data_IF_982369435933
#
_entry.id   IF_982369435933
#
_cell.length_a   1.000
_cell.length_b   1.000
_cell.length_c   1.000
_cell.angle_alpha   90.00
_cell.angle_beta   90.00
_cell.angle_gamma   90.00
#
_symmetry.space_group_name_H-M   'P 1'
#
loop_
_entity.id
_entity.type
_entity.pdbx_description
1 polymer ?
#
# COMPACT_ATOMS: atom_id res chain seq x y z
N UNK A 1 -64.09 17.89 -0.38
CA UNK A 1 -63.11 18.65 0.05
C UNK A 1 -62.09 17.72 -0.09
N UNK A 2 -60.99 17.57 -1.55
CA UNK A 2 -60.00 17.29 -1.96
C UNK A 2 -58.87 17.10 -0.84
N UNK A 3 -58.75 15.87 -0.63
CA UNK A 3 -57.02 15.60 0.12
C UNK A 3 -56.42 15.47 -1.05
N UNK A 4 -55.34 16.66 -1.14
CA UNK A 4 -54.27 16.66 -1.82
C UNK A 4 -53.16 15.46 -1.31
N UNK A 5 -52.69 14.51 -1.64
CA UNK A 5 -51.64 13.75 -2.06
C UNK A 5 -50.69 14.69 -1.80
N UNK A 6 -49.63 14.80 -0.67
CA UNK A 6 -48.20 15.56 -1.03
C UNK A 6 -47.48 14.89 -1.32
N UNK A 7 -47.96 14.93 -2.97
CA UNK A 7 -46.44 14.74 -3.89
C UNK A 7 -44.84 14.76 -3.62
N UNK A 8 -44.91 15.79 -2.63
CA UNK A 8 -43.62 16.32 -2.04
C UNK A 8 -42.60 15.64 -1.18
N UNK A 9 -43.52 14.76 -0.57
CA UNK A 9 -42.32 13.40 0.45
C UNK A 9 -42.29 12.74 -0.24
N UNK A 10 -42.82 12.27 -1.80
CA UNK A 10 -41.99 11.22 -2.79
C UNK A 10 -40.72 11.26 -3.41
N UNK A 11 -40.53 12.56 -3.24
CA UNK A 11 -39.26 12.83 -4.43
C UNK A 11 -38.41 12.79 -3.62
N UNK A 12 -38.01 12.47 -2.30
CA UNK A 12 -36.89 12.46 -0.96
C UNK A 12 -36.30 11.39 -0.86
N UNK A 13 -36.87 10.21 -1.51
CA UNK A 13 -36.01 8.65 -1.17
C UNK A 13 -35.16 8.43 -2.83
N UNK A 14 -35.00 8.99 -3.19
CA UNK A 14 -34.64 8.80 -4.92
C UNK A 14 -33.11 9.84 -5.23
N UNK A 15 -32.42 10.19 -4.57
CA UNK A 15 -30.90 10.70 -4.78
C UNK A 15 -29.96 10.30 -4.23
N UNK A 16 -29.73 8.81 -3.27
CA UNK A 16 -28.47 8.81 -2.81
C UNK A 16 -28.21 7.54 -2.53
N UNK A 17 -28.69 6.44 -3.30
CA UNK A 17 -28.32 5.35 -3.77
C UNK A 17 -28.31 4.48 -5.09
N UNK A 18 -27.56 6.08 -5.43
CA UNK A 18 -26.80 5.41 -7.09
C UNK A 18 -25.62 4.73 -7.05
N UNK A 19 -25.19 4.05 -8.07
CA UNK A 19 -23.39 3.98 -8.21
C UNK A 19 -22.51 4.60 -7.82
N UNK A 20 -22.55 6.19 -7.38
CA UNK A 20 -21.50 7.12 -6.83
C UNK A 20 -21.52 6.93 -5.26
N UNK A 21 -22.91 6.54 -4.80
CA UNK A 21 -22.93 5.89 -3.26
C UNK A 21 -22.13 5.21 -2.78
N UNK A 22 -22.15 4.32 -3.32
CA UNK A 22 -21.56 2.76 -3.49
C UNK A 22 -19.97 3.07 -3.81
N UNK A 23 -19.65 3.70 -5.13
CA UNK A 23 -17.96 4.04 -5.16
C UNK A 23 -17.63 4.84 -3.78
N UNK A 24 -17.96 5.74 -3.36
CA UNK A 24 -17.71 6.56 -2.28
C UNK A 24 -17.79 5.85 -0.62
N UNK A 25 -18.53 4.69 -0.70
CA UNK A 25 -18.49 3.92 0.45
C UNK A 25 -16.90 2.61 0.02
N UNK A 26 -17.12 2.69 -0.71
CA UNK A 26 -15.90 1.89 -1.54
C UNK A 26 -14.15 2.55 -1.13
N UNK A 27 -14.15 3.69 -2.13
CA UNK A 27 -13.47 4.72 -1.51
C UNK A 27 -13.42 5.18 -0.12
N UNK A 28 -14.22 5.22 1.05
CA UNK A 28 -14.14 5.53 2.17
C UNK A 28 -13.78 3.93 3.29
N UNK A 29 -13.80 2.97 2.52
CA UNK A 29 -13.50 1.65 2.64
C UNK A 29 -12.17 1.27 2.63
N UNK A 30 -11.21 1.87 1.55
CA UNK A 30 -9.80 2.09 1.31
C UNK A 30 -8.94 2.94 2.47
N UNK A 31 -8.71 1.33 2.99
CA UNK A 31 -7.23 1.64 4.28
C UNK A 31 -6.49 3.01 3.76
N UNK A 32 -6.11 4.36 4.08
CA UNK A 32 -4.96 5.07 3.86
C UNK A 32 -4.30 4.07 4.22
N UNK A 33 -3.10 3.94 3.12
CA UNK A 33 -1.62 3.39 3.58
C UNK A 33 -0.74 4.57 3.75
N UNK A 34 -0.17 4.83 5.02
CA UNK A 34 0.91 5.70 4.96
C UNK A 34 2.10 5.37 5.26
N UNK A 35 3.35 6.20 5.52
CA UNK A 35 4.81 5.16 5.58
C UNK A 35 5.01 5.06 6.96
N UNK A 36 5.85 3.81 7.18
CA UNK A 36 5.93 3.39 8.98
C UNK A 36 7.68 4.26 8.95
N UNK A 37 8.06 3.82 10.42
CA UNK A 37 9.53 4.47 11.04
C UNK A 37 10.30 3.76 10.16
N UNK A 38 10.03 2.09 9.69
CA UNK A 38 10.95 0.80 8.59
C UNK A 38 10.78 1.69 7.39
N UNK A 39 9.96 2.16 6.90
CA UNK A 39 9.82 2.16 5.26
C UNK A 39 11.01 3.85 5.13
N UNK A 40 11.05 4.19 5.96
CA UNK A 40 11.99 6.15 5.95
C UNK A 40 13.54 5.39 5.88
N UNK A 41 13.65 4.35 6.17
CA UNK A 41 15.23 3.83 6.33
C UNK A 41 15.43 3.24 5.12
N UNK A 42 14.50 2.61 3.61
CA UNK A 42 14.87 2.08 3.15
C UNK A 42 15.18 3.26 2.19
N UNK A 43 16.34 2.94 1.20
CA UNK A 43 16.96 3.55 0.11
C UNK A 43 17.68 2.75 -0.93
N UNK A 44 16.97 3.25 -1.99
CA UNK A 44 17.22 2.63 -3.51
C UNK A 44 18.11 3.09 -4.15
N UNK A 45 18.58 2.73 -5.24
CA UNK A 45 19.46 3.64 -6.58
C UNK A 45 18.61 3.19 -7.05
N UNK A 46 18.41 4.44 -8.33
CA UNK A 46 17.49 3.85 -9.35
C UNK A 46 18.01 3.38 -10.47
N UNK A 47 19.40 3.09 -10.80
CA UNK A 47 20.18 2.47 -11.99
C UNK A 47 20.82 1.17 -11.71
N UNK A 48 20.89 0.40 -10.74
CA UNK A 48 21.60 -0.87 -10.67
C UNK A 48 20.93 -2.17 -10.36
N UNK A 49 21.22 -3.46 -10.53
CA UNK A 49 20.55 -4.59 -10.25
C UNK A 49 19.65 -4.48 -8.66
N UNK A 50 18.41 -5.00 -9.12
CA UNK A 50 17.35 -4.86 -7.73
C UNK A 50 18.03 -5.69 -6.32
N UNK A 51 18.60 -6.86 -6.66
CA UNK A 51 19.27 -7.61 -5.46
C UNK A 51 20.31 -6.78 -5.25
N UNK A 52 21.09 -5.75 -5.46
CA UNK A 52 21.97 -4.84 -4.73
C UNK A 52 21.83 -3.43 -5.13
N UNK A 53 20.69 -3.15 -4.95
CA UNK A 53 20.22 -1.58 -5.08
C UNK A 53 19.26 -1.15 -4.13
N UNK A 54 19.14 -2.16 -3.07
CA UNK A 54 18.19 -1.78 -1.96
C UNK A 54 19.34 -1.17 -0.58
N UNK A 55 19.58 -0.65 0.16
CA UNK A 55 20.01 -0.04 1.09
C UNK A 55 18.85 -0.21 2.29
N UNK A 56 19.67 -0.33 3.19
CA UNK A 56 19.19 0.04 4.97
C UNK A 56 19.97 1.51 5.83
N UNK A 57 19.24 2.29 5.81
CA UNK A 57 20.00 3.54 6.61
C UNK A 57 19.87 2.99 8.27
N UNK A 58 20.47 3.70 9.01
CA UNK A 58 20.66 3.46 10.88
C UNK A 58 19.46 4.72 10.68
N UNK A 59 19.35 5.70 10.31
CA UNK A 59 18.31 6.82 11.09
C UNK A 59 18.74 7.46 9.34
N UNK A 60 16.87 8.28 9.16
CA UNK A 60 16.61 8.68 7.66
C UNK A 60 17.91 10.22 7.67
N UNK A 61 18.23 10.79 8.36
CA UNK A 61 18.82 11.78 8.54
C UNK A 61 20.27 11.32 9.26
N UNK A 62 20.84 10.58 8.74
CA UNK A 62 22.13 10.16 9.39
C UNK A 62 22.51 8.68 7.98
N UNK A 63 23.06 9.33 6.69
CA UNK A 63 23.08 8.62 5.57
C UNK A 63 24.85 7.49 5.81
N UNK A 64 25.64 8.13 6.93
CA UNK A 64 27.04 7.62 7.13
C UNK A 64 26.71 5.87 7.66
N UNK A 65 26.01 5.75 7.86
CA UNK A 65 25.80 3.90 8.12
C UNK A 65 24.77 3.79 7.30
N UNK A 66 25.24 2.97 6.35
CA UNK A 66 24.01 2.15 5.36
C UNK A 66 24.56 0.63 5.11
N UNK A 67 23.61 -0.12 5.45
CA UNK A 67 23.47 -1.37 5.29
C UNK A 67 23.13 -2.27 3.74
N UNK A 68 23.35 -3.38 3.18
CA UNK A 68 22.73 -3.88 2.28
C UNK A 68 21.05 -4.59 2.88
N UNK A 69 20.46 -4.40 2.18
CA UNK A 69 19.24 -5.38 2.51
C UNK A 69 18.96 -6.77 2.30
N UNK A 70 19.73 -7.32 1.43
CA UNK A 70 20.04 -8.27 0.82
C UNK A 70 21.77 -8.81 0.70
N UNK A 71 22.22 -9.82 1.90
CA UNK A 71 23.46 -9.95 1.22
C UNK A 71 23.26 -11.77 1.00
N UNK A 72 23.94 -11.93 -0.24
CA UNK A 72 24.40 -13.26 -0.90
C UNK A 72 25.64 -13.61 -0.85
N UNK A 73 26.13 -14.73 -0.24
CA UNK A 73 27.64 -15.10 0.38
C UNK A 73 27.79 -15.81 -0.98
N UNK A 74 29.43 -15.75 -1.52
CA UNK A 74 29.88 -16.74 -2.81
C UNK A 74 29.29 -18.03 -2.02
N UNK A 75 29.12 -18.93 -1.35
CA UNK A 75 28.57 -20.34 -1.25
C UNK A 75 26.86 -20.42 -1.35
N UNK A 76 26.46 -18.85 -1.67
CA UNK A 76 24.69 -18.73 -2.00
C UNK A 76 24.36 -18.64 -1.02
N UNK A 77 24.26 -18.63 0.60
CA UNK A 77 23.73 -18.20 1.27
C UNK A 77 23.39 -16.65 1.64
N UNK A 78 21.89 -16.81 1.13
CA UNK A 78 21.40 -15.47 1.30
C UNK A 78 20.23 -14.96 2.53
N UNK A 79 20.92 -14.06 3.04
CA UNK A 79 20.68 -13.23 4.45
C UNK A 79 19.40 -11.81 3.87
N UNK A 80 18.51 -11.69 4.62
CA UNK A 80 17.90 -10.68 4.24
C UNK A 80 18.30 -9.96 5.78
N UNK A 81 18.30 -8.26 5.52
CA UNK A 81 18.32 -7.45 6.56
C UNK A 81 16.83 -7.72 7.65
N UNK A 82 17.09 -7.41 8.81
CA UNK A 82 16.02 -7.43 9.97
C UNK A 82 14.41 -7.13 9.72
N UNK A 83 14.78 -5.75 8.82
CA UNK A 83 14.39 -4.76 8.65
C UNK A 83 12.47 -5.18 7.92
N UNK A 84 13.35 -6.29 6.70
CA UNK A 84 12.59 -7.14 6.17
C UNK A 84 11.24 -7.61 6.36
N UNK A 85 11.29 -7.76 7.76
CA UNK A 85 10.26 -7.99 9.07
C UNK A 85 9.29 -7.25 9.38
N UNK A 86 9.77 -6.13 9.11
CA UNK A 86 9.11 -4.88 9.62
C UNK A 86 7.65 -4.32 8.85
N UNK A 87 6.98 -4.02 9.63
CA UNK A 87 5.66 -3.53 8.66
C UNK A 87 6.45 -1.94 7.88
N UNK A 88 6.30 -2.39 6.70
CA UNK A 88 6.58 -0.60 5.38
C UNK A 88 5.29 0.10 5.43
N UNK A 89 4.42 -0.37 5.62
CA UNK A 89 3.50 0.87 6.39
C UNK A 89 2.39 0.82 7.36
N UNK A 90 1.41 1.63 7.59
CA UNK A 90 0.35 2.40 8.49
C UNK A 90 -0.89 2.25 8.04
N UNK A 91 -1.55 1.79 8.12
CA UNK A 91 -1.66 0.15 9.20
C UNK A 91 -0.50 -0.75 8.46
N UNK A 92 0.17 -1.80 8.95
CA UNK A 92 0.34 -2.93 8.54
C UNK A 92 -0.48 -4.08 7.19
N UNK A 93 -0.13 -3.81 6.07
CA UNK A 93 -1.06 -4.47 5.09
C UNK A 93 -0.94 -6.16 5.41
N UNK A 94 -2.04 -6.50 5.81
CA UNK A 94 -2.40 -7.91 6.28
C UNK A 94 -2.54 -8.65 5.23
N UNK A 95 -2.50 -8.66 4.20
CA UNK A 95 -2.49 -9.95 3.16
C UNK A 95 -1.94 -9.37 2.08
N UNK A 96 -1.38 -9.76 0.89
CA UNK A 96 -0.87 -9.51 -0.54
C UNK A 96 -1.07 -10.84 -1.52
N UNK A 97 -2.49 -10.64 -2.19
CA UNK A 97 -2.73 -11.43 -3.02
C UNK A 97 -1.80 -11.16 -4.58
N UNK A 98 -0.96 -12.28 -5.15
CA UNK A 98 -0.37 -11.88 -6.61
C UNK A 98 -0.80 -12.66 -7.13
N UNK A 99 -1.00 -12.55 -8.58
CA UNK A 99 -1.39 -13.10 -9.86
C UNK A 99 -0.31 -13.19 -11.01
N UNK A 100 0.47 -14.60 -11.13
CA UNK A 100 1.25 -14.57 -12.01
C UNK A 100 0.31 -15.26 -13.57
N UNK A 101 0.44 -14.24 -14.52
CA UNK A 101 -0.18 -14.79 -15.83
C UNK A 101 1.34 -15.62 -16.81
N UNK A 102 0.72 -16.00 -17.43
CA UNK A 102 2.20 -16.83 -18.42
C UNK A 102 1.53 -15.70 -19.83
N UNK A 103 2.78 -14.70 -20.40
CA UNK A 103 2.87 -14.56 -21.31
C UNK A 103 2.86 -15.36 -22.56
N UNK A 104 2.08 -15.37 -23.67
CA UNK A 104 1.78 -16.05 -24.46
C UNK A 104 3.14 -15.85 -25.29
N UNK A 105 3.52 -16.49 -26.25
CA UNK A 105 4.48 -16.60 -26.96
C UNK A 105 4.22 -16.21 -28.38
#
# INVERSE_FOLDING_TARGET
MSSSFDISERLRIQGDQGPNAQMRARAAQQQHFTDSASSERIFCTLNGPLSTSIWVLDKRDNPTSIEPYHQLTAEGTSTWHAISQAPMTKPPVPSIIVRVYALEY
#
